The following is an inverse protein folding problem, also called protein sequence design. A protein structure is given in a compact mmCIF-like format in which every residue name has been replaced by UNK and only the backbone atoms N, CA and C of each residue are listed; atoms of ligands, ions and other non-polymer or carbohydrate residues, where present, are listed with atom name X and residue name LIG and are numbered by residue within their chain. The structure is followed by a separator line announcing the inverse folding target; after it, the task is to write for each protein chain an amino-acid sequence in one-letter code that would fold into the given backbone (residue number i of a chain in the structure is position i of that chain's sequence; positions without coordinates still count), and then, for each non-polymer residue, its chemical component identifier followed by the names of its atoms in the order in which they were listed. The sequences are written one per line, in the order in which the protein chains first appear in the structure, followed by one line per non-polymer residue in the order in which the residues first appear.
data_IF_737549160529
#
_entry.id   IF_737549160529
#
_cell.length_a   1.000
_cell.length_b   1.000
_cell.length_c   1.000
_cell.angle_alpha   90.00
_cell.angle_beta   90.00
_cell.angle_gamma   90.00
#
_symmetry.space_group_name_H-M   'P 1'
#
loop_
_entity.id
_entity.type
_entity.pdbx_description
1 polymer ?
#
# COMPACT_ATOMS: atom_id res chain seq x y z
N UNK A 1 -2.30 -71.48 65.83
CA UNK A 1 -1.63 -70.36 66.36
C UNK A 1 -0.71 -69.99 65.15
N UNK A 2 -0.74 -68.75 64.94
CA UNK A 2 -1.32 -67.41 63.75
C UNK A 2 -0.40 -66.75 62.62
N UNK A 3 -0.54 -66.60 61.72
CA UNK A 3 -0.07 -65.21 61.03
C UNK A 3 1.30 -64.70 60.41
N UNK A 4 1.41 -64.96 59.33
CA UNK A 4 1.75 -63.62 58.08
C UNK A 4 2.42 -63.18 58.56
N UNK A 5 3.43 -61.56 57.51
CA UNK A 5 2.69 -61.35 55.79
C UNK A 5 3.73 -60.73 55.04
N UNK A 6 3.31 -60.76 53.43
CA UNK A 6 4.05 -59.33 53.06
C UNK A 6 4.91 -59.27 52.02
N UNK A 7 5.09 -59.41 50.43
CA UNK A 7 4.28 -58.21 49.78
C UNK A 7 4.29 -58.81 48.30
N UNK A 8 3.41 -58.49 47.33
CA UNK A 8 3.06 -57.50 46.22
C UNK A 8 3.71 -57.09 45.12
N UNK A 9 3.40 -56.97 43.99
CA UNK A 9 2.29 -57.17 43.52
C UNK A 9 3.32 -56.43 41.69
N UNK A 10 2.94 -57.24 40.48
CA UNK A 10 2.29 -56.16 39.46
C UNK A 10 2.52 -57.44 37.75
N UNK A 11 1.19 -57.37 37.54
CA UNK A 11 0.96 -58.13 35.98
C UNK A 11 0.58 -57.11 34.99
N UNK A 12 1.23 -57.42 33.71
CA UNK A 12 0.22 -56.33 32.72
C UNK A 12 0.38 -57.72 31.51
N UNK A 13 -1.19 -57.61 31.38
CA UNK A 13 -1.69 -58.57 30.11
C UNK A 13 -1.85 -57.83 28.58
N UNK A 14 -1.10 -58.43 27.70
CA UNK A 14 -1.70 -58.53 26.30
C UNK A 14 -2.36 -58.84 25.46
N UNK A 15 -3.07 -58.04 24.83
CA UNK A 15 -4.75 -59.26 24.46
C UNK A 15 -4.16 -58.62 22.79
N UNK A 16 -5.05 -59.69 21.90
CA UNK A 16 -5.16 -59.85 20.46
C UNK A 16 -5.04 -58.97 19.66
N UNK A 17 -4.79 -58.77 18.35
CA UNK A 17 -5.82 -59.20 16.96
C UNK A 17 -4.78 -58.19 15.45
N UNK A 18 -4.98 -59.06 14.75
CA UNK A 18 -4.65 -58.59 13.34
C UNK A 18 -5.44 -57.71 12.41
N UNK A 19 -4.39 -56.95 11.75
CA UNK A 19 -5.69 -55.80 10.75
C UNK A 19 -4.83 -55.97 9.41
N UNK A 20 -5.36 -56.04 8.25
CA UNK A 20 -5.55 -55.68 6.87
C UNK A 20 -4.27 -54.84 6.52
N UNK A 21 -3.48 -55.11 5.37
CA UNK A 21 -2.92 -54.16 4.60
C UNK A 21 -3.12 -54.36 3.08
N UNK A 22 -4.21 -53.91 2.82
CA UNK A 22 -4.07 -54.00 1.05
C UNK A 22 -3.56 -52.41 0.25
N UNK A 23 -2.82 -52.90 -0.52
CA UNK A 23 -2.05 -51.69 -1.70
C UNK A 23 -3.11 -51.55 -2.36
N UNK A 24 -3.49 -50.49 -2.76
CA UNK A 24 -3.89 -49.67 -4.44
C UNK A 24 -2.98 -49.61 -4.47
N UNK A 25 -2.83 -49.49 -6.36
CA UNK A 25 -2.17 -49.13 -7.43
C UNK A 25 -1.98 -47.53 -7.46
N UNK A 26 -0.57 -47.11 -8.29
CA UNK A 26 -0.35 -45.68 -7.96
C UNK A 26 -0.84 -45.28 -9.89
N UNK A 27 -1.32 -44.65 -10.03
CA UNK A 27 -1.81 -43.67 -10.80
C UNK A 27 -0.61 -42.44 -11.38
N UNK A 28 0.16 -42.47 -12.07
CA UNK A 28 0.93 -41.68 -12.74
C UNK A 28 0.39 -41.06 -13.91
N UNK A 29 -0.53 -40.10 -13.61
CA UNK A 29 -0.61 -39.07 -14.92
C UNK A 29 0.27 -37.61 -15.27
N UNK A 30 1.00 -38.16 -15.94
CA UNK A 30 2.48 -36.83 -17.01
C UNK A 30 1.24 -36.66 -17.83
N UNK A 31 0.83 -34.74 -17.46
CA UNK A 31 0.25 -33.96 -18.73
C UNK A 31 1.55 -33.38 -19.87
N UNK A 32 1.00 -33.01 -20.90
CA UNK A 32 1.99 -32.00 -22.08
C UNK A 32 2.60 -31.27 -21.51
N UNK A 33 3.56 -31.03 -22.04
CA UNK A 33 4.46 -29.34 -21.52
C UNK A 33 4.52 -28.94 -22.83
N UNK A 34 3.33 -27.61 -22.96
CA UNK A 34 3.29 -26.92 -24.13
C UNK A 34 3.72 -25.64 -24.27
N UNK A 35 5.19 -25.72 -24.57
CA UNK A 35 6.05 -24.40 -24.81
C UNK A 35 5.56 -23.86 -26.39
N UNK A 36 5.14 -22.90 -26.91
CA UNK A 36 4.91 -21.85 -27.44
C UNK A 36 5.88 -20.67 -27.52
N UNK A 37 6.91 -20.35 -28.10
CA UNK A 37 7.44 -19.10 -28.22
C UNK A 37 7.21 -19.04 -28.88
N UNK A 38 6.37 -17.20 -29.26
CA UNK A 38 6.70 -16.72 -30.31
C UNK A 38 7.76 -15.66 -30.97
N UNK A 39 8.30 -15.24 -31.92
CA UNK A 39 9.50 -14.37 -32.22
C UNK A 39 9.37 -12.78 -31.97
N UNK A 40 10.50 -11.89 -31.48
CA UNK A 40 10.92 -10.71 -31.00
C UNK A 40 10.80 -9.81 -32.17
N UNK A 41 10.26 -9.25 -32.67
CA UNK A 41 10.61 -8.04 -33.58
C UNK A 41 11.04 -6.66 -33.17
N UNK A 42 12.54 -6.56 -33.33
CA UNK A 42 12.81 -5.81 -32.91
C UNK A 42 12.25 -4.54 -33.95
N UNK A 43 12.09 -3.40 -33.50
CA UNK A 43 12.34 -2.13 -34.60
C UNK A 43 13.34 -1.11 -34.03
N UNK A 44 14.30 -1.10 -34.42
CA UNK A 44 15.05 0.36 -34.04
C UNK A 44 14.41 1.75 -35.02
N UNK A 45 14.52 2.99 -34.32
CA UNK A 45 14.28 4.38 -34.74
C UNK A 45 14.74 5.61 -34.93
N UNK A 46 15.65 6.10 -35.25
CA UNK A 46 16.72 7.08 -35.06
C UNK A 46 16.68 8.61 -34.44
N UNK A 47 17.94 8.62 -33.65
CA UNK A 47 18.27 9.84 -33.37
C UNK A 47 18.01 10.90 -34.06
N UNK A 48 17.24 12.14 -33.97
CA UNK A 48 17.80 13.72 -34.58
C UNK A 48 17.49 14.59 -33.82
N UNK A 49 19.22 15.20 -34.08
CA UNK A 49 19.60 16.34 -33.13
C UNK A 49 19.22 17.51 -33.37
N UNK A 50 18.96 18.58 -32.92
CA UNK A 50 19.34 19.65 -32.97
C UNK A 50 19.60 20.73 -32.51
N UNK A 51 20.86 21.65 -32.72
CA UNK A 51 21.74 22.73 -32.07
C UNK A 51 20.69 24.23 -32.32
N UNK A 52 20.94 24.96 -31.28
CA UNK A 52 20.47 26.20 -30.65
C UNK A 52 20.97 27.29 -32.32
N UNK A 53 20.34 28.82 -31.70
CA UNK A 53 21.59 29.62 -31.77
C UNK A 53 22.16 30.27 -29.94
N UNK A 54 22.97 31.04 -29.51
CA UNK A 54 23.62 31.70 -28.71
C UNK A 54 23.23 33.24 -29.21
N UNK A 55 22.40 33.99 -28.06
CA UNK A 55 22.57 35.50 -27.95
C UNK A 55 23.37 36.21 -26.56
N UNK A 56 24.47 35.89 -26.42
CA UNK A 56 24.57 36.35 -25.42
C UNK A 56 25.27 38.23 -25.58
N UNK A 57 24.94 39.43 -24.29
CA UNK A 57 25.56 40.24 -24.48
C UNK A 57 25.32 40.53 -22.99
N UNK A 58 26.93 41.00 -22.35
CA UNK A 58 26.95 41.44 -21.16
C UNK A 58 27.80 43.36 -21.45
N UNK A 59 26.73 43.92 -20.48
CA UNK A 59 27.59 45.04 -19.87
C UNK A 59 27.00 45.92 -18.62
N UNK A 60 27.80 45.90 -17.57
CA UNK A 60 29.10 46.52 -16.55
C UNK A 60 28.51 48.12 -17.17
N UNK A 61 28.58 48.94 -16.24
CA UNK A 61 28.87 49.06 -14.65
C UNK A 61 28.25 50.97 -14.61
N UNK A 62 28.04 50.47 -12.83
CA UNK A 62 28.60 51.74 -11.89
C UNK A 62 28.06 53.27 -12.12
N UNK A 63 27.98 54.13 -11.35
CA UNK A 63 27.95 55.19 -10.63
C UNK A 63 26.99 55.86 -10.15
N UNK A 64 26.57 56.57 -8.32
CA UNK A 64 27.38 56.93 -8.11
C UNK A 64 26.45 57.16 -6.51
N UNK A 65 27.15 57.50 -5.30
CA UNK A 65 26.82 57.97 -3.97
C UNK A 65 26.30 59.22 -4.12
N UNK A 66 25.41 59.27 -3.12
CA UNK A 66 25.84 60.08 -1.79
C UNK A 66 24.29 60.50 -0.98
N UNK A 67 24.07 60.31 -0.11
CA UNK A 67 23.15 60.94 1.37
C UNK A 67 24.24 62.28 1.32
N UNK A 68 23.21 62.95 2.34
CA UNK A 68 22.70 62.88 4.06
C UNK A 68 21.51 63.94 4.00
N UNK A 69 20.79 64.07 5.39
CA UNK A 69 20.61 64.99 6.59
C UNK A 69 19.80 66.15 5.84
N UNK A 70 19.00 66.75 6.92
CA UNK A 70 18.63 66.61 8.67
C UNK A 70 17.31 67.40 9.14
N UNK A 71 17.04 66.74 10.40
CA UNK A 71 16.34 67.55 11.80
C UNK A 71 15.08 68.34 10.77
N UNK A 72 14.32 68.40 11.74
CA UNK A 72 13.64 69.62 13.16
C UNK A 72 12.81 68.64 13.98
N UNK A 73 12.61 68.92 15.08
CA UNK A 73 11.46 68.78 16.07
C UNK A 73 10.87 69.95 16.32
N UNK A 74 9.28 69.87 16.54
CA UNK A 74 8.69 70.61 17.41
C UNK A 74 7.24 70.52 17.15
N UNK A 75 7.21 69.84 18.28
CA UNK A 75 5.57 70.41 19.26
C UNK A 75 3.99 70.25 18.81
N UNK A 76 3.50 69.93 19.86
CA UNK A 76 2.03 69.55 19.58
C UNK A 76 1.09 70.58 19.38
N UNK A 77 -0.06 70.52 19.39
CA UNK A 77 -1.46 70.76 19.73
C UNK A 77 -2.83 70.89 19.15
N UNK A 78 -4.23 69.99 20.26
CA UNK A 78 -4.73 69.51 19.65
C UNK A 78 -5.97 70.36 19.36
N UNK A 79 -6.70 70.52 18.41
CA UNK A 79 -7.84 70.69 17.87
C UNK A 79 -9.07 69.40 17.35
N UNK A 80 -10.09 69.31 18.43
CA UNK A 80 -11.28 68.47 17.97
C UNK A 80 -12.29 69.21 17.55
N UNK A 81 -12.40 68.42 16.17
CA UNK A 81 -13.98 68.58 15.18
C UNK A 81 -14.14 67.67 14.34
N UNK A 82 -15.36 66.99 15.01
CA UNK A 82 -16.53 66.45 14.36
C UNK A 82 -16.48 64.74 13.82
N UNK A 83 -17.16 63.55 14.33
CA UNK A 83 -17.59 62.29 13.93
C UNK A 83 -17.88 62.46 12.03
N UNK A 84 -17.68 62.62 11.65
CA UNK A 84 -17.75 62.52 10.08
C UNK A 84 -18.02 60.86 9.74
N UNK A 85 -19.23 60.23 9.96
CA UNK A 85 -19.60 58.93 9.46
C UNK A 85 -18.76 58.86 8.42
N UNK A 86 -18.15 57.31 9.23
CA UNK A 86 -17.25 55.89 7.76
C UNK A 86 -17.95 55.79 6.83
N UNK A 87 -18.46 56.43 5.95
CA UNK A 87 -18.64 55.30 4.57
C UNK A 87 -18.03 54.22 4.97
N UNK A 88 -18.63 53.56 5.20
CA UNK A 88 -18.55 51.89 5.27
C UNK A 88 -19.08 51.70 3.88
N UNK A 89 -17.86 51.16 2.76
CA UNK A 89 -17.76 50.25 1.64
C UNK A 89 -19.24 49.41 1.60
N UNK A 90 -20.31 49.99 0.02
CA UNK A 90 -21.90 49.54 -0.03
C UNK A 90 -21.11 47.95 -0.13
N UNK A 91 -20.57 47.20 0.09
CA UNK A 91 -20.00 45.46 0.54
C UNK A 91 -20.12 45.19 1.68
N UNK A 92 -20.19 46.24 3.04
CA UNK A 92 -20.53 45.73 4.28
C UNK A 92 -21.52 45.97 4.84
N UNK A 93 -22.49 46.23 3.92
CA UNK A 93 -24.18 46.56 4.23
C UNK A 93 -24.25 44.89 4.42
N UNK A 94 -24.95 44.82 5.83
CA UNK A 94 -24.82 43.31 6.35
C UNK A 94 -26.36 43.23 6.23
N UNK A 95 -26.68 42.32 4.92
CA UNK A 95 -27.92 41.93 4.52
C UNK A 95 -27.70 40.39 4.84
N UNK A 96 -28.96 40.13 5.43
CA UNK A 96 -29.16 38.76 6.12
C UNK A 96 -29.59 37.72 5.37
N UNK A 97 -28.67 37.23 4.32
CA UNK A 97 -28.86 36.45 2.77
C UNK A 97 -27.16 36.19 2.85
N UNK A 98 -26.55 34.99 4.04
CA UNK A 98 -25.81 34.54 3.73
C UNK A 98 -26.12 33.23 3.33
N UNK A 99 -25.17 33.40 2.12
CA UNK A 99 -25.31 32.21 1.11
C UNK A 99 -24.76 31.56 1.48
N UNK A 100 -25.25 30.32 1.43
CA UNK A 100 -24.78 28.84 2.27
C UNK A 100 -23.24 28.69 2.29
N UNK A 101 -22.86 28.08 3.45
CA UNK A 101 -21.29 27.93 2.86
C UNK A 101 -21.35 26.58 1.87
N UNK A 102 -20.74 27.06 1.12
CA UNK A 102 -19.99 26.35 -0.11
C UNK A 102 -20.31 25.11 -0.14
N UNK A 103 -21.40 23.88 -0.77
CA UNK A 103 -21.28 22.51 -0.17
C UNK A 103 -20.14 22.11 -0.69
N UNK A 104 -18.82 21.75 -0.26
CA UNK A 104 -17.90 21.45 -0.93
C UNK A 104 -18.91 19.84 -1.05
N UNK A 105 -18.97 18.94 -2.22
CA UNK A 105 -18.82 18.28 -2.59
C UNK A 105 -18.01 17.10 -1.90
N UNK A 106 -18.41 16.99 -1.29
CA UNK A 106 -17.39 16.43 -0.29
C UNK A 106 -16.64 14.96 -1.37
N UNK A 107 -15.89 15.14 -1.92
CA UNK A 107 -15.06 14.38 -2.64
C UNK A 107 -14.89 12.76 -1.49
N UNK A 108 -15.29 12.21 -1.27
CA UNK A 108 -15.30 11.06 -0.30
C UNK A 108 -14.57 10.66 -0.44
N UNK A 109 -13.11 10.42 -0.22
CA UNK A 109 -11.78 9.49 -0.20
C UNK A 109 -12.00 8.31 0.41
N UNK A 110 -12.60 7.23 0.02
CA UNK A 110 -12.27 6.08 0.82
C UNK A 110 -11.21 5.85 1.91
N UNK A 111 -11.31 5.66 3.36
CA UNK A 111 -10.54 5.49 3.98
C UNK A 111 -11.20 4.10 4.85
N UNK A 112 -10.60 2.92 4.80
CA UNK A 112 -10.74 1.74 5.07
C UNK A 112 -10.80 1.74 6.69
N UNK A 113 -11.91 1.54 7.34
CA UNK A 113 -11.82 1.38 8.89
C UNK A 113 -11.04 0.59 9.76
N UNK A 114 -10.71 0.95 10.55
CA UNK A 114 -9.51 0.13 11.67
C UNK A 114 -10.57 -0.98 12.05
N UNK A 115 -10.01 -2.61 12.17
CA UNK A 115 -10.95 -3.88 12.78
C UNK A 115 -10.16 -3.93 13.87
N UNK A 116 -11.02 -4.80 14.55
CA UNK A 116 -10.35 -5.86 16.13
C UNK A 116 -9.06 -6.37 15.19
N UNK A 117 -9.33 -6.90 14.00
CA UNK A 117 -8.57 -8.40 13.65
C UNK A 117 -6.74 -7.38 13.20
N UNK A 118 -6.25 -6.21 13.22
CA UNK A 118 -5.43 -5.79 12.76
C UNK A 118 -4.29 -6.22 12.09
N UNK A 119 -5.74 -6.16 10.43
CA UNK A 119 -5.08 -6.37 9.06
C UNK A 119 -4.04 -5.53 8.48
N UNK A 120 -2.91 -6.03 7.86
CA UNK A 120 -1.84 -5.48 7.41
C UNK A 120 -1.84 -4.11 6.28
N UNK A 121 -2.89 -4.79 6.15
CA UNK A 121 -3.59 -4.01 4.54
C UNK A 121 -4.06 -2.57 5.28
N UNK A 122 -4.78 -2.38 6.58
CA UNK A 122 -5.64 -1.35 7.00
C UNK A 122 -4.26 -0.84 7.45
N UNK A 123 -2.91 -0.83 7.54
CA UNK A 123 -2.50 0.29 7.59
C UNK A 123 -1.47 0.70 6.15
N UNK A 124 -1.43 0.05 5.03
CA UNK A 124 -1.02 0.08 3.74
C UNK A 124 -1.75 0.22 2.92
N UNK A 125 -3.06 0.71 3.01
CA UNK A 125 -4.44 0.93 1.96
C UNK A 125 -3.47 2.03 1.41
N UNK A 126 -3.14 3.22 1.75
CA UNK A 126 -2.76 4.58 1.05
C UNK A 126 -1.47 4.41 0.33
N UNK A 127 -1.28 3.45 0.24
CA UNK A 127 -0.08 2.93 -0.56
C UNK A 127 -0.70 1.56 -1.52
N UNK A 128 -0.87 1.47 -2.55
CA UNK A 128 -1.36 0.06 -2.90
C UNK A 128 -0.52 -0.26 -3.55
N UNK A 129 0.96 -0.12 -4.11
CA UNK A 129 1.97 -1.28 -4.15
C UNK A 129 2.57 -1.71 -3.05
N UNK A 130 2.37 -0.99 -1.65
CA UNK A 130 3.24 -1.47 -0.73
C UNK A 130 1.80 -2.63 0.10
N UNK A 131 0.68 -2.06 -0.55
CA UNK A 131 -0.57 -3.48 0.18
C UNK A 131 -0.32 -4.37 -0.94
N UNK A 132 -0.54 -4.70 -2.16
CA UNK A 132 -0.18 -5.56 -3.19
C UNK A 132 1.31 -6.20 -3.03
N UNK A 133 1.89 -5.75 -2.48
CA UNK A 133 3.50 -6.26 -2.11
C UNK A 133 3.53 -7.26 -0.69
N UNK A 134 2.59 -6.73 0.43
CA UNK A 134 2.29 -7.77 1.52
C UNK A 134 1.19 -8.60 1.08
N UNK A 135 0.28 -8.57 0.28
CA UNK A 135 -0.47 -9.76 -0.25
C UNK A 135 0.85 -10.82 -0.73
N UNK A 136 1.70 -10.43 -1.31
CA UNK A 136 2.75 -11.38 -2.40
C UNK A 136 3.02 -12.13 -0.92
N UNK A 137 4.04 -11.10 -0.14
CA UNK A 137 4.68 -11.80 1.09
C UNK A 137 3.76 -12.49 2.10
N UNK A 138 2.25 -12.86 2.30
CA UNK A 138 1.52 -13.38 3.11
C UNK A 138 1.18 -14.94 2.05
N UNK A 139 1.11 -15.11 1.15
CA UNK A 139 0.91 -16.28 0.37
C UNK A 139 1.98 -16.92 0.72
N UNK A 140 0.64 -18.36 1.59
CA UNK A 140 1.11 -19.62 1.79
C UNK A 140 2.01 -18.94 3.22
N UNK A 141 2.21 -18.08 3.91
CA UNK A 141 2.80 -17.88 4.90
C UNK A 141 1.83 -17.28 5.93
N UNK A 142 2.51 -17.26 6.78
CA UNK A 142 2.00 -16.89 7.95
C UNK A 142 2.14 -14.81 8.61
N UNK A 143 1.66 -14.53 8.68
CA UNK A 143 1.28 -12.70 8.85
C UNK A 143 3.18 -12.76 9.94
N UNK A 144 2.79 -13.63 10.86
CA UNK A 144 3.50 -13.46 12.25
C UNK A 144 5.05 -13.51 11.49
N UNK A 145 5.21 -14.37 10.66
CA UNK A 145 7.09 -14.25 10.36
C UNK A 145 6.96 -13.75 8.88
N UNK A 146 5.96 -13.05 7.93
CA UNK A 146 5.77 -12.38 6.74
C UNK A 146 6.16 -10.76 7.14
N UNK A 147 5.47 -10.53 8.01
CA UNK A 147 5.13 -9.15 8.30
C UNK A 147 6.59 -8.80 9.05
N UNK A 148 7.25 -8.85 9.93
CA UNK A 148 9.01 -8.44 9.60
C UNK A 148 9.97 -8.20 8.71
N UNK A 149 9.67 -9.15 7.95
CA UNK A 149 10.90 -9.05 6.76
C UNK A 149 9.94 -8.16 5.61
N UNK A 150 8.50 -8.16 5.70
CA UNK A 150 7.96 -6.97 4.76
C UNK A 150 8.50 -5.77 5.34
N UNK A 151 8.99 -5.37 6.41
CA UNK A 151 9.04 -3.71 7.03
C UNK A 151 10.90 -4.12 6.37
N UNK A 152 11.27 -5.05 6.71
CA UNK A 152 13.31 -5.09 6.33
C UNK A 152 12.64 -5.06 4.52
N UNK A 153 11.72 -5.24 3.76
CA UNK A 153 11.77 -4.99 2.46
C UNK A 153 11.28 -3.90 2.04
N UNK A 154 11.08 -3.30 2.60
CA UNK A 154 10.16 -1.75 2.51
C UNK A 154 11.19 -0.85 3.03
N UNK A 155 12.48 -1.08 3.84
CA UNK A 155 13.54 -0.42 4.03
C UNK A 155 14.72 -0.17 2.80
N UNK A 156 14.37 -1.56 2.36
CA UNK A 156 15.27 -1.90 1.31
C UNK A 156 15.20 -1.06 -0.33
N UNK A 157 13.96 -1.50 -0.52
CA UNK A 157 12.70 -1.34 -1.57
C UNK A 157 11.81 -0.90 -1.67
N UNK A 158 11.94 0.74 -1.37
CA UNK A 158 10.95 1.57 -0.47
C UNK A 158 10.06 1.46 -1.64
N UNK A 159 10.07 1.55 -2.83
CA UNK A 159 8.70 1.92 -4.17
C UNK A 159 9.18 0.88 -5.32
N UNK A 160 8.17 0.89 -6.12
CA UNK A 160 7.89 0.14 -7.35
C UNK A 160 9.18 0.36 -8.12
N UNK A 161 9.66 1.68 -8.27
CA UNK A 161 10.41 2.43 -9.01
C UNK A 161 12.19 1.92 -8.83
N UNK A 162 12.39 1.39 -7.09
CA UNK A 162 13.65 0.64 -7.02
C UNK A 162 13.13 -0.61 -7.14
N UNK A 163 12.27 -1.84 -6.85
CA UNK A 163 12.37 -2.38 -6.66
C UNK A 163 12.46 -3.03 -7.99
N UNK A 164 11.80 -2.52 -9.47
CA UNK A 164 11.96 -3.01 -10.75
C UNK A 164 13.03 -3.23 -11.00
N UNK A 165 14.00 -2.48 -10.77
CA UNK A 165 15.53 -1.94 -11.03
C UNK A 165 16.39 -2.85 -10.38
N UNK A 166 16.01 -3.66 -9.32
CA UNK A 166 17.10 -4.62 -8.37
C UNK A 166 17.19 -5.70 -9.30
N UNK A 167 18.00 -6.57 -9.24
CA UNK A 167 18.27 -7.93 -8.68
C UNK A 167 17.36 -8.93 -7.94
N UNK A 168 16.99 -10.14 -8.45
CA UNK A 168 16.40 -10.83 -7.69
C UNK A 168 17.36 -11.41 -6.26
N UNK A 169 18.26 -11.57 -6.69
CA UNK A 169 18.83 -13.02 -5.84
C UNK A 169 19.47 -12.15 -4.42
N UNK A 170 19.51 -10.68 -4.55
CA UNK A 170 19.72 -10.24 -3.06
C UNK A 170 18.29 -9.88 -2.27
N UNK A 171 17.31 -10.05 -3.14
CA UNK A 171 15.95 -10.17 -2.69
C UNK A 171 15.62 -11.51 -1.98
N UNK A 172 16.13 -12.07 -3.05
CA UNK A 172 15.73 -13.73 -2.20
C UNK A 172 16.04 -13.62 -1.64
N UNK A 173 17.44 -13.76 -0.72
CA UNK A 173 18.30 -13.79 0.05
C UNK A 173 17.32 -13.09 1.47
N UNK A 174 16.90 -11.79 1.12
CA UNK A 174 16.40 -11.36 2.15
C UNK A 174 15.08 -12.38 2.66
N UNK A 175 13.89 -13.16 1.56
CA UNK A 175 12.83 -13.92 1.52
C UNK A 175 12.88 -15.07 1.90
N UNK A 176 14.66 -15.65 2.04
CA UNK A 176 14.86 -17.02 2.31
C UNK A 176 14.35 -17.39 3.42
N UNK A 177 13.59 -17.04 4.87
CA UNK A 177 13.43 -17.71 5.95
C UNK A 177 12.01 -17.97 5.91
N UNK A 178 11.04 -16.96 4.78
CA UNK A 178 9.85 -17.64 4.55
C UNK A 178 9.18 -18.24 3.37
N UNK A 179 10.60 -18.83 2.92
CA UNK A 179 10.18 -20.27 2.09
C UNK A 179 10.05 -19.78 0.62
N UNK A 180 9.57 -20.17 -0.80
CA UNK A 180 9.25 -19.68 -2.14
C UNK A 180 10.16 -18.58 -2.60
N UNK A 181 11.11 -18.41 -1.93
CA UNK A 181 12.32 -17.16 -1.95
C UNK A 181 12.22 -16.46 -3.51
N UNK A 182 12.81 -17.27 -4.28
CA UNK A 182 13.05 -17.20 -5.54
C UNK A 182 11.90 -17.03 -6.47
N UNK A 183 10.81 -17.79 -5.79
CA UNK A 183 9.93 -17.28 -6.83
C UNK A 183 9.09 -16.09 -6.66
N UNK A 184 8.76 -15.70 -5.27
CA UNK A 184 8.84 -14.37 -4.57
C UNK A 184 9.39 -13.03 -5.28
N UNK A 185 11.01 -13.60 -4.96
CA UNK A 185 11.72 -12.14 -5.71
C UNK A 185 11.49 -12.19 -7.23
N UNK A 186 11.58 -12.94 -7.63
CA UNK A 186 10.96 -12.61 -9.27
C UNK A 186 9.32 -12.28 -9.45
N UNK A 187 9.10 -12.69 -8.91
CA UNK A 187 7.24 -11.98 -8.93
C UNK A 187 7.32 -10.62 -8.32
N UNK A 188 7.88 -9.98 -7.54
CA UNK A 188 8.23 -8.98 -7.23
C UNK A 188 8.37 -7.96 -7.98
N UNK A 189 9.76 -8.25 -8.76
CA UNK A 189 10.41 -7.74 -9.45
C UNK A 189 9.55 -6.91 -10.49
N UNK A 190 9.13 -8.19 -11.23
CA UNK A 190 8.26 -8.48 -12.70
C UNK A 190 6.84 -7.55 -12.36
N UNK A 191 6.18 -7.89 -11.21
CA UNK A 191 5.08 -7.24 -10.37
C UNK A 191 5.15 -5.41 -10.39
N UNK A 192 6.28 -5.21 -9.62
CA UNK A 192 6.42 -3.45 -9.71
C UNK A 192 6.79 -3.46 -10.58
N UNK A 193 7.37 -3.99 -12.02
CA UNK A 193 7.25 -3.81 -13.35
C UNK A 193 6.97 -2.89 -13.75
N UNK A 194 5.57 -4.02 -14.25
CA UNK A 194 4.33 -3.98 -14.66
C UNK A 194 3.17 -2.78 -13.89
N UNK A 195 3.50 -2.63 -12.62
CA UNK A 195 2.38 -1.57 -11.71
C UNK A 195 2.91 -0.16 -12.30
N UNK A 196 3.96 -0.09 -12.78
CA UNK A 196 4.30 1.62 -13.35
C UNK A 196 4.51 1.28 -15.27
N UNK A 197 4.10 -0.09 -15.43
CA UNK A 197 4.40 0.19 -17.00
C UNK A 197 3.48 -0.16 -18.13
N UNK A 198 2.41 -1.01 -16.98
CA UNK A 198 1.21 -1.56 -17.80
C UNK A 198 0.11 -0.38 -17.70
N UNK A 199 -0.58 -0.07 -18.74
CA UNK A 199 -2.25 0.14 -18.28
C UNK A 199 -3.00 -0.78 -17.75
N UNK A 200 -3.06 -0.44 -16.65
CA UNK A 200 -4.17 -1.65 -15.76
C UNK A 200 -5.20 -1.03 -14.59
N UNK A 201 -6.65 -1.67 -14.64
CA UNK A 201 -7.60 -1.26 -13.95
C UNK A 201 -7.99 -1.89 -12.56
N UNK A 202 -7.58 -3.08 -12.54
CA UNK A 202 -7.78 -3.70 -11.34
C UNK A 202 -6.14 -4.81 -11.51
N UNK A 203 -5.49 -4.98 -9.85
CA UNK A 203 -3.95 -5.46 -10.04
C UNK A 203 -4.27 -6.89 -10.58
N UNK A 204 -5.41 -7.81 -10.51
CA UNK A 204 -5.21 -8.90 -11.08
C UNK A 204 -4.84 -9.17 -12.35
N UNK A 205 -4.79 -8.06 -13.40
CA UNK A 205 -3.98 -8.17 -14.35
C UNK A 205 -2.52 -7.66 -14.23
N UNK A 206 -2.16 -8.15 -13.16
CA UNK A 206 -0.34 -7.47 -12.55
C UNK A 206 -0.20 -9.41 -12.50
N UNK A 207 1.13 -9.28 -12.86
CA UNK A 207 2.16 -10.53 -12.73
C UNK A 207 2.08 -10.74 -11.53
N UNK A 208 1.66 -11.88 -10.51
CA UNK A 208 1.87 -12.59 -9.45
C UNK A 208 0.53 -11.91 -8.42
N UNK A 209 -0.23 -11.10 -8.91
CA UNK A 209 -1.79 -10.62 -8.25
C UNK A 209 -2.75 -11.66 -8.23
N UNK A 210 -3.27 -12.22 -7.73
CA UNK A 210 -4.47 -13.69 -7.60
C UNK A 210 -5.47 -12.78 -7.06
N UNK A 211 -6.52 -13.09 -7.19
CA UNK A 211 -8.04 -12.84 -6.22
C UNK A 211 -7.90 -12.78 -5.48
N UNK A 212 -7.18 -12.87 -4.13
CA UNK A 212 -6.47 -12.71 -2.61
C UNK A 212 -6.02 -11.24 -2.92
N UNK A 213 -4.98 -10.66 -3.90
CA UNK A 213 -4.63 -9.66 -4.21
C UNK A 213 -5.47 -8.45 -4.41
N UNK A 214 -6.39 -9.02 -5.46
CA UNK A 214 -7.00 -7.72 -6.23
C UNK A 214 -8.39 -8.04 -5.10
N UNK A 215 -9.29 -9.08 -4.50
CA UNK A 215 -9.98 -8.72 -3.10
C UNK A 215 -9.41 -7.72 -2.22
N UNK A 216 -8.03 -7.51 -2.26
CA UNK A 216 -7.28 -6.62 -0.54
C UNK A 216 -7.20 -5.15 -1.39
N UNK A 217 -7.00 -4.85 -2.66
CA UNK A 217 -7.21 -3.61 -3.39
C UNK A 217 -8.57 -3.52 -3.40
N UNK A 218 -9.62 -3.97 -3.65
CA UNK A 218 -10.90 -3.68 -3.76
C UNK A 218 -11.65 -3.02 -2.62
N UNK A 219 -11.05 -4.09 -1.63
CA UNK A 219 -11.26 -3.62 -0.07
C UNK A 219 -11.02 -2.38 0.20
N UNK A 220 -9.35 -2.65 0.92
CA UNK A 220 -9.13 -1.56 1.12
C UNK A 220 -8.34 -0.02 0.46
N UNK A 221 -8.26 -0.30 -0.79
CA UNK A 221 -7.51 0.81 -1.96
C UNK A 221 -8.80 1.74 -2.56
N UNK A 222 -9.65 0.95 -2.62
CA UNK A 222 -11.04 1.68 -3.62
C UNK A 222 -12.30 1.05 -2.51
N UNK A 223 -13.16 1.98 -2.85
CA UNK A 223 -14.48 1.23 -2.11
C UNK A 223 -15.35 0.61 -2.94
N UNK A 224 -15.02 -0.83 -3.00
CA UNK A 224 -15.69 -1.71 -4.04
C UNK A 224 -15.64 -2.50 -3.10
N UNK A 225 -15.82 -2.66 -1.74
CA UNK A 225 -15.77 -3.85 -0.36
C UNK A 225 -17.39 -4.54 -0.83
N UNK A 226 -18.14 -3.38 -0.56
CA UNK A 226 -20.15 -4.46 -1.23
C UNK A 226 -19.73 -5.16 -2.20
N UNK A 227 -18.79 -4.78 -3.02
CA UNK A 227 -19.29 -5.91 -4.63
C UNK A 227 -18.02 -7.21 -4.60
N UNK A 228 -17.11 -7.33 -3.84
CA UNK A 228 -16.17 -8.45 -3.39
C UNK A 228 -16.90 -9.37 -2.43
N UNK A 229 -16.36 -10.52 -2.48
CA UNK A 229 -16.74 -11.59 -1.88
C UNK A 229 -15.24 -12.51 -1.78
N UNK A 230 -14.67 -12.40 -0.59
CA UNK A 230 -13.20 -12.88 -0.73
C UNK A 230 -13.42 -14.25 -0.24
N UNK A 231 -12.74 -15.03 -0.42
CA UNK A 231 -12.08 -16.68 -0.38
C UNK A 231 -11.29 -16.80 0.81
N UNK A 232 -10.32 -15.66 0.82
CA UNK A 232 -9.08 -15.64 2.11
C UNK A 232 -9.98 -15.60 3.46
N UNK A 233 -9.41 -16.57 4.54
CA UNK A 233 -10.02 -16.64 5.61
C UNK A 233 -10.03 -15.15 6.43
N UNK A 234 -8.81 -14.59 6.56
CA UNK A 234 -8.51 -13.17 7.24
C UNK A 234 -9.29 -11.81 6.86
N UNK A 235 -9.89 -12.07 5.85
CA UNK A 235 -9.76 -10.81 4.68
C UNK A 235 -11.76 -11.36 4.81
N UNK A 236 -12.11 -12.32 5.02
CA UNK A 236 -13.72 -12.76 5.44
C UNK A 236 -13.94 -11.91 6.19
N UNK A 237 -13.16 -12.36 7.87
CA UNK A 237 -13.15 -12.02 8.73
C UNK A 237 -13.42 -10.65 8.90
N UNK A 238 -12.34 -9.65 8.21
CA UNK A 238 -12.74 -8.22 7.99
C UNK A 238 -14.08 -7.54 7.31
N UNK A 239 -14.02 -8.56 6.31
CA UNK A 239 -15.54 -8.01 5.71
C UNK A 239 -16.56 -8.47 6.07
N UNK A 240 -16.63 -9.84 6.84
CA UNK A 240 -18.37 -9.66 7.81
C UNK A 240 -17.88 -8.63 8.57
N UNK A 241 -17.03 -8.11 9.41
CA UNK A 241 -17.02 -6.71 10.22
C UNK A 241 -17.47 -5.76 9.89
N UNK A 242 -16.90 -5.60 8.71
CA UNK A 242 -17.99 -4.15 7.93
C UNK A 242 -18.85 -4.77 7.28
N UNK A 243 -19.84 -5.47 6.68
CA UNK A 243 -21.07 -5.58 6.89
C UNK A 243 -21.69 -5.43 8.12
N UNK A 244 -20.98 -5.81 9.43
CA UNK A 244 -22.12 -5.88 10.72
C UNK A 244 -21.99 -4.33 11.26
N UNK A 245 -20.74 -3.62 11.11
CA UNK A 245 -20.43 -2.00 11.63
C UNK A 245 -20.83 -0.81 10.35
N UNK A 246 -21.20 -1.17 9.05
CA UNK A 246 -20.85 -0.21 8.52
C UNK A 246 -21.99 1.08 8.83
N UNK A 247 -23.55 1.02 9.31
CA UNK A 247 -23.91 1.75 9.85
C UNK A 247 -23.59 2.63 10.93
N UNK A 248 -23.02 2.17 11.69
CA UNK A 248 -22.18 2.68 13.07
C UNK A 248 -21.21 3.52 12.68
N UNK A 249 -20.19 3.00 11.19
CA UNK A 249 -19.00 3.43 10.94
C UNK A 249 -19.63 4.91 10.00
N UNK A 250 -20.47 4.49 9.67
CA UNK A 250 -21.13 5.91 8.88
C UNK A 250 -20.27 5.56 6.88
N UNK A 251 -20.47 4.22 6.43
CA UNK A 251 -20.10 3.88 5.59
C UNK A 251 -21.18 2.90 4.37
#
# INVERSE_FOLDING_TARGET
MPQTPHKRRAQRLSTERPDERRAGPDERRQGPDERRAGPDERRQGPDERRPGPDGRLQSSSESQQREPSETRRAREDGLKISAEKRKTSPYFSRRNEALSAPKRKAFRKWTPPRSPFNLVQETLFHDPWKLLVATVFLNRTSGKMAIPVLWEFFQRYPSAEVTRASDWRPLSVLLQPLGLSTLRAKTLIRFSDEYLSKSWRYPIELHGIGKYGNDSYRIFCVEEWREVTPDDHKLNDYHAWLWENQEQLGI
#
